data_IF_528434243330
#
_entry.id   IF_528434243330
#
_cell.length_a   1.000
_cell.length_b   1.000
_cell.length_c   1.000
_cell.angle_alpha   90.00
_cell.angle_beta   90.00
_cell.angle_gamma   90.00
#
_symmetry.space_group_name_H-M   'P 1'
#
loop_
_entity.id
_entity.type
_entity.pdbx_description
1 polymer ?
#
# COMPACT_ATOMS: atom_id res chain seq x y z
N UNK A 1 30.30 -51.77 -13.26
CA UNK A 1 29.63 -50.72 -12.96
C UNK A 1 28.23 -51.65 -12.85
N UNK A 2 27.43 -52.39 -11.89
CA UNK A 2 25.99 -52.74 -12.08
C UNK A 2 24.95 -51.85 -12.18
N UNK A 3 24.24 -51.94 -13.25
CA UNK A 3 22.87 -51.40 -14.00
C UNK A 3 22.39 -51.66 -12.54
N UNK A 4 21.62 -50.28 -12.22
CA UNK A 4 20.72 -49.90 -10.97
C UNK A 4 19.58 -50.55 -11.28
N UNK A 5 18.17 -51.60 -10.57
CA UNK A 5 17.65 -52.31 -10.52
C UNK A 5 16.17 -50.98 -11.41
N UNK A 6 15.03 -51.58 -11.81
CA UNK A 6 13.95 -50.92 -12.32
C UNK A 6 13.35 -50.64 -10.57
N UNK A 7 13.13 -50.96 -9.91
CA UNK A 7 13.04 -50.57 -8.18
C UNK A 7 14.27 -49.03 -7.96
N UNK A 8 14.96 -49.36 -8.19
CA UNK A 8 16.06 -48.41 -7.64
C UNK A 8 15.82 -47.66 -8.47
N UNK A 9 15.71 -47.34 -9.78
CA UNK A 9 15.18 -46.00 -10.30
C UNK A 9 13.81 -45.14 -10.25
N UNK A 10 12.96 -46.41 -9.91
CA UNK A 10 11.84 -45.67 -9.53
C UNK A 10 11.83 -44.95 -8.26
N UNK A 11 13.03 -45.45 -7.17
CA UNK A 11 12.83 -45.07 -5.82
C UNK A 11 13.36 -43.58 -6.15
N UNK A 12 14.81 -43.62 -7.25
CA UNK A 12 15.03 -42.01 -7.44
C UNK A 12 14.40 -41.36 -8.37
N UNK A 13 13.76 -41.68 -9.10
CA UNK A 13 12.03 -40.86 -9.82
C UNK A 13 11.58 -39.78 -8.82
N UNK A 14 10.47 -40.91 -7.57
CA UNK A 14 10.08 -39.80 -6.55
C UNK A 14 10.96 -39.31 -5.75
N UNK A 15 11.84 -39.56 -5.46
CA UNK A 15 13.04 -38.07 -5.07
C UNK A 15 13.07 -37.61 -5.31
N UNK A 16 13.62 -37.50 -6.56
CA UNK A 16 13.78 -36.19 -7.66
C UNK A 16 12.21 -35.31 -7.64
N UNK A 17 11.51 -36.44 -7.90
CA UNK A 17 9.86 -35.15 -8.04
C UNK A 17 9.35 -34.90 -6.67
N UNK A 18 9.63 -35.26 -5.42
CA UNK A 18 9.48 -34.57 -4.00
C UNK A 18 10.43 -33.51 -4.43
N UNK A 19 11.91 -33.26 -4.30
CA UNK A 19 12.85 -32.53 -4.38
C UNK A 19 12.44 -31.45 -5.34
N UNK A 20 11.72 -31.62 -6.46
CA UNK A 20 11.28 -30.58 -7.46
C UNK A 20 10.01 -29.73 -6.62
N UNK A 21 9.31 -30.41 -6.02
CA UNK A 21 7.82 -30.08 -5.49
C UNK A 21 8.53 -29.25 -4.64
N UNK A 22 9.46 -29.67 -3.55
CA UNK A 22 9.77 -28.77 -2.58
C UNK A 22 10.34 -27.27 -2.64
N UNK A 23 11.15 -27.58 -4.00
CA UNK A 23 11.95 -26.35 -4.46
C UNK A 23 11.28 -25.48 -4.84
N UNK A 24 9.96 -26.04 -5.93
CA UNK A 24 8.60 -25.45 -6.44
C UNK A 24 8.28 -24.40 -5.12
N UNK A 25 7.62 -24.89 -4.39
CA UNK A 25 6.97 -24.65 -2.79
C UNK A 25 8.11 -23.32 -2.84
N UNK A 26 9.22 -23.55 -2.10
CA UNK A 26 10.19 -22.57 -1.62
C UNK A 26 10.28 -21.24 -2.67
N UNK A 27 10.68 -21.82 -3.79
CA UNK A 27 10.20 -20.75 -4.51
C UNK A 27 9.18 -19.58 -4.79
N UNK A 28 8.17 -19.99 -4.62
CA UNK A 28 6.26 -19.47 -4.69
C UNK A 28 6.79 -19.03 -3.25
N UNK A 29 7.35 -19.37 -1.60
CA UNK A 29 7.52 -18.72 -0.38
C UNK A 29 8.57 -17.22 -1.05
N UNK A 30 9.58 -17.56 -1.50
CA UNK A 30 10.62 -16.32 -1.75
C UNK A 30 10.16 -15.24 -2.71
N UNK A 31 9.32 -15.70 -3.90
CA UNK A 31 8.89 -15.17 -4.96
C UNK A 31 7.23 -15.08 -4.81
N UNK A 32 6.33 -14.86 -3.57
CA UNK A 32 4.62 -14.97 -4.02
C UNK A 32 4.38 -13.76 -5.14
N UNK A 33 3.37 -14.77 -5.18
CA UNK A 33 2.72 -14.09 -6.65
C UNK A 33 1.54 -13.41 -6.17
N UNK A 34 1.71 -12.76 -5.71
CA UNK A 34 0.18 -11.98 -5.33
C UNK A 34 0.00 -10.45 -5.17
N UNK A 35 -1.06 -10.02 -4.95
CA UNK A 35 -1.25 -8.66 -5.56
C UNK A 35 -0.74 -7.66 -4.37
N UNK A 36 0.11 -6.62 -5.00
CA UNK A 36 0.26 -5.98 -4.13
C UNK A 36 -0.17 -5.31 -2.33
N UNK A 37 -1.66 -5.18 -2.66
CA UNK A 37 -2.60 -5.09 -1.97
C UNK A 37 -2.50 -6.34 -0.27
N UNK A 38 -2.68 -7.79 -1.22
CA UNK A 38 -1.97 -8.62 -0.27
C UNK A 38 -0.65 -8.74 0.65
N UNK A 39 0.30 -7.95 -0.47
CA UNK A 39 1.58 -8.26 -0.02
C UNK A 39 1.93 -7.73 0.89
N UNK A 40 1.22 -6.31 1.04
CA UNK A 40 0.69 -5.01 1.64
C UNK A 40 0.48 -5.17 2.93
N UNK A 41 -0.43 -6.02 3.45
CA UNK A 41 -0.91 -6.10 4.47
C UNK A 41 -0.52 -7.47 4.77
N UNK A 42 -0.10 -8.82 4.50
CA UNK A 42 -0.10 -10.41 5.01
C UNK A 42 1.38 -10.66 5.25
N UNK A 43 2.23 -10.07 4.37
CA UNK A 43 3.88 -9.91 4.52
C UNK A 43 4.44 -9.18 4.48
N UNK A 44 4.57 -8.14 3.64
CA UNK A 44 5.17 -6.63 4.34
C UNK A 44 5.05 -5.74 5.46
N UNK A 45 3.31 -6.21 5.81
CA UNK A 45 2.94 -5.58 6.91
C UNK A 45 2.76 -4.12 6.95
N UNK A 46 3.03 -3.41 5.82
CA UNK A 46 3.02 -2.18 5.43
C UNK A 46 1.39 -1.42 5.60
N UNK A 47 0.78 -2.30 5.66
CA UNK A 47 -0.36 -1.21 6.03
C UNK A 47 -1.52 -2.05 7.59
N UNK A 48 -1.77 -1.47 8.18
CA UNK A 48 -2.87 -1.49 9.04
C UNK A 48 -4.14 -2.20 9.03
N UNK A 49 -4.60 -2.17 7.98
CA UNK A 49 -5.96 -3.21 7.17
C UNK A 49 -5.44 -3.54 5.95
N UNK A 50 -6.62 -4.39 5.92
CA UNK A 50 -7.02 -5.44 4.68
C UNK A 50 -7.26 -4.32 3.76
N UNK A 51 -6.78 -4.62 2.34
CA UNK A 51 -7.10 -4.02 1.09
C UNK A 51 -8.85 -4.03 0.88
N UNK A 52 -9.55 -3.26 1.05
CA UNK A 52 -11.04 -2.97 0.49
C UNK A 52 -11.02 -2.38 -1.00
N UNK A 53 -11.82 -2.90 -1.67
CA UNK A 53 -12.15 -2.84 -3.25
C UNK A 53 -12.71 -1.55 -2.76
N UNK A 54 -12.13 -0.01 -4.04
CA UNK A 54 -12.36 1.02 -3.80
C UNK A 54 -13.80 1.01 -4.92
N UNK A 55 -14.82 1.79 -3.90
CA UNK A 55 -16.27 1.58 -4.47
C UNK A 55 -16.68 3.03 -5.34
N UNK A 56 -15.73 4.04 -4.63
CA UNK A 56 -15.66 5.52 -4.76
C UNK A 56 -15.24 5.49 -6.26
N UNK A 57 -16.10 6.04 -7.16
CA UNK A 57 -15.41 6.43 -8.43
C UNK A 57 -15.26 8.36 -8.59
N UNK A 58 -13.96 8.46 -8.29
CA UNK A 58 -13.19 9.92 -8.69
C UNK A 58 -13.45 10.75 -9.74
N UNK A 59 -14.09 11.83 -9.65
CA UNK A 59 -13.88 12.79 -11.55
C UNK A 59 -12.34 13.35 -10.70
N UNK A 60 -11.56 13.24 -11.89
CA UNK A 60 -10.60 13.84 -11.84
C UNK A 60 -11.11 15.84 -12.05
N UNK A 61 -10.30 16.29 -11.07
CA UNK A 61 -9.96 17.92 -10.74
C UNK A 61 -11.01 18.24 -9.90
N UNK A 62 -11.65 16.95 -9.27
CA UNK A 62 -12.84 17.44 -7.95
C UNK A 62 -12.14 17.33 -6.83
N UNK A 63 -11.87 18.60 -5.98
CA UNK A 63 -11.30 18.76 -4.64
C UNK A 63 -12.36 17.56 -4.00
N UNK A 64 -11.60 16.77 -3.01
CA UNK A 64 -12.10 16.34 -2.04
C UNK A 64 -11.78 16.50 -0.92
N UNK A 65 -12.62 16.91 -0.10
CA UNK A 65 -12.51 17.51 1.39
C UNK A 65 -12.94 16.00 2.29
N UNK A 66 -11.45 16.10 3.25
CA UNK A 66 -11.70 14.71 4.05
C UNK A 66 -11.41 15.42 5.79
N UNK A 67 -11.95 16.82 5.69
CA UNK A 67 -12.02 17.12 6.99
C UNK A 67 -13.38 17.09 7.95
N UNK A 68 -14.49 16.13 6.87
CA UNK A 68 -15.77 15.78 7.48
C UNK A 68 -15.93 14.52 7.57
N UNK A 69 -15.06 13.87 7.02
CA UNK A 69 -15.20 11.82 6.61
C UNK A 69 -16.21 11.72 6.53
N UNK A 70 -17.10 12.37 5.86
CA UNK A 70 -18.42 12.14 5.74
C UNK A 70 -17.96 11.02 4.53
N UNK A 71 -19.23 10.35 4.30
CA UNK A 71 -19.65 9.04 3.42
C UNK A 71 -19.17 8.97 2.08
N UNK A 72 -18.58 10.47 1.34
CA UNK A 72 -18.16 10.59 0.16
C UNK A 72 -16.94 10.47 0.20
N UNK A 73 -16.41 10.10 1.26
CA UNK A 73 -15.00 10.39 1.22
C UNK A 73 -14.49 8.68 1.91
N UNK A 74 -15.45 8.31 2.65
CA UNK A 74 -14.99 6.79 3.57
C UNK A 74 -14.07 5.99 2.59
N UNK A 75 -14.92 5.50 1.34
CA UNK A 75 -14.35 4.51 0.20
C UNK A 75 -13.12 4.77 -0.08
N UNK A 76 -12.91 6.16 -0.21
CA UNK A 76 -11.09 6.50 -0.86
C UNK A 76 -10.12 6.39 0.48
N UNK A 77 -10.59 6.16 1.69
CA UNK A 77 -9.58 6.34 2.71
C UNK A 77 -9.60 4.89 3.65
N UNK A 78 -9.32 3.53 2.67
CA UNK A 78 -8.90 2.51 2.79
C UNK A 78 -8.43 2.15 4.25
N UNK A 79 -7.19 2.26 4.66
CA UNK A 79 -6.51 2.54 5.43
C UNK A 79 -5.82 3.39 6.45
N UNK A 80 -5.30 3.48 7.66
CA UNK A 80 -4.67 5.06 8.57
C UNK A 80 -5.38 5.76 8.87
N UNK A 81 -6.68 5.96 8.73
CA UNK A 81 -7.16 7.22 9.07
C UNK A 81 -8.39 7.10 10.15
N UNK A 82 -8.43 7.75 11.11
CA UNK A 82 -9.07 7.93 12.38
C UNK A 82 -9.82 9.27 12.49
N UNK A 83 -11.35 9.73 12.89
CA UNK A 83 -12.05 10.79 13.03
C UNK A 83 -13.13 10.56 12.44
N UNK A 84 -13.81 11.85 12.11
CA UNK A 84 -13.23 13.12 12.28
C UNK A 84 -13.57 13.48 13.43
N UNK A 85 -11.97 13.98 14.16
CA UNK A 85 -12.02 14.42 15.79
C UNK A 85 -12.76 15.87 16.07
N UNK A 86 -13.23 16.37 14.97
CA UNK A 86 -13.34 18.33 15.07
C UNK A 86 -12.75 19.08 14.44
N UNK A 87 -11.50 18.41 14.47
CA UNK A 87 -10.44 19.15 13.57
C UNK A 87 -9.86 18.28 11.94
N UNK A 88 -10.68 17.63 11.53
CA UNK A 88 -10.50 16.92 10.64
C UNK A 88 -10.27 14.99 10.58
N UNK A 89 -9.65 14.63 9.59
CA UNK A 89 -9.44 13.27 9.61
C UNK A 89 -7.84 13.36 10.33
N UNK A 90 -7.56 12.58 10.67
CA UNK A 90 -6.12 12.12 11.62
C UNK A 90 -5.13 10.74 10.58
N UNK A 91 -4.19 10.89 10.11
CA UNK A 91 -2.99 10.13 9.78
C UNK A 91 -3.05 9.10 10.94
N UNK A 92 -2.95 7.86 11.21
CA UNK A 92 -2.55 7.30 11.92
C UNK A 92 -1.88 6.18 11.77
N UNK A 93 -0.73 5.30 12.37
CA UNK A 93 0.09 4.74 12.62
C UNK A 93 1.69 4.82 11.73
N UNK A 94 2.18 4.31 11.26
CA UNK A 94 3.22 4.59 10.14
C UNK A 94 2.72 4.29 8.98
N UNK A 95 1.55 4.41 8.55
CA UNK A 95 1.51 4.70 6.75
C UNK A 95 -0.20 4.90 6.59
N UNK A 96 -0.60 5.84 6.12
CA UNK A 96 -2.15 5.93 5.98
C UNK A 96 -2.29 6.20 4.29
N UNK A 97 -3.41 5.48 3.84
CA UNK A 97 -3.56 5.42 2.27
C UNK A 97 -4.73 6.28 1.45
N UNK A 98 -4.26 7.29 0.86
CA UNK A 98 -6.06 6.85 -0.16
C UNK A 98 -6.03 6.19 -1.38
N UNK A 99 -7.22 6.07 -2.07
CA UNK A 99 -6.95 5.40 -2.98
C UNK A 99 -8.33 5.82 -4.38
N UNK A 100 -8.05 6.02 -5.39
CA UNK A 100 -8.77 6.98 -6.11
C UNK A 100 -8.97 5.75 -7.68
N UNK A 101 -9.97 5.61 -7.83
CA UNK A 101 -10.35 5.03 -9.50
C UNK A 101 -10.28 5.85 -10.42
N UNK A 102 -9.34 5.92 -11.17
CA UNK A 102 -9.27 6.36 -12.47
C UNK A 102 -9.89 6.01 -13.48
N UNK A 103 -10.63 6.38 -14.36
CA UNK A 103 -10.85 5.63 -15.91
C UNK A 103 -10.08 4.86 -16.76
N UNK A 104 -8.96 5.91 -16.94
CA UNK A 104 -7.69 5.88 -17.99
C UNK A 104 -5.99 6.11 -17.05
N UNK A 105 -5.39 5.43 -17.60
CA UNK A 105 -3.69 5.73 -17.17
C UNK A 105 -3.80 7.08 -17.58
N UNK A 106 -3.12 8.25 -16.97
CA UNK A 106 -2.42 9.89 -17.41
C UNK A 106 -1.99 9.98 -16.29
N UNK A 107 -1.04 11.41 -17.00
CA UNK A 107 -0.25 11.96 -15.89
C UNK A 107 -1.26 13.06 -15.05
N UNK A 108 -0.71 12.28 -13.54
CA UNK A 108 -1.52 13.54 -12.63
C UNK A 108 -0.70 14.06 -11.83
N UNK A 109 -1.25 15.36 -11.75
CA UNK A 109 -0.84 16.49 -10.15
C UNK A 109 -1.81 15.77 -8.74
N UNK A 110 -1.15 15.68 -8.08
CA UNK A 110 -1.48 15.26 -6.82
C UNK A 110 -1.33 16.19 -6.18
N UNK A 111 -2.66 16.95 -5.14
CA UNK A 111 -2.40 18.32 -4.50
C UNK A 111 -2.94 17.64 -3.18
N UNK A 112 -2.25 17.27 -2.23
CA UNK A 112 -2.47 17.25 -1.17
C UNK A 112 -2.40 18.17 0.23
N UNK A 113 -3.00 18.83 0.88
CA UNK A 113 -2.83 19.93 1.90
C UNK A 113 -2.93 18.95 3.21
N UNK A 114 -2.37 19.17 4.19
CA UNK A 114 -2.01 18.33 5.48
C UNK A 114 -1.46 19.14 6.53
N UNK A 115 -1.61 19.24 7.61
CA UNK A 115 -1.72 20.20 9.01
C UNK A 115 -1.07 19.00 10.06
N UNK A 116 -0.05 19.89 10.84
CA UNK A 116 0.06 18.58 12.01
C UNK A 116 -1.02 18.79 13.24
N UNK A 117 -1.49 17.74 13.87
CA UNK A 117 -2.20 17.79 14.93
C UNK A 117 -1.52 18.26 16.28
N UNK A 118 -1.88 19.03 17.23
CA UNK A 118 -1.15 19.59 18.31
C UNK A 118 -1.53 18.29 19.27
N UNK A 119 -0.64 17.00 19.35
CA UNK A 119 -0.32 16.04 20.26
C UNK A 119 0.70 16.01 20.96
N UNK A 120 1.35 15.25 22.22
CA UNK A 120 2.23 15.40 23.25
C UNK A 120 3.19 14.12 21.45
N UNK A 121 4.29 14.80 21.68
CA UNK A 121 5.24 14.36 20.55
C UNK A 121 5.90 15.39 19.35
N UNK A 122 6.84 14.83 19.06
CA UNK A 122 7.83 15.81 17.81
C UNK A 122 6.98 16.93 17.70
N UNK A 123 7.79 18.31 17.86
CA UNK A 123 7.10 19.30 17.17
C UNK A 123 7.03 19.41 15.20
N UNK A 124 7.35 18.79 14.81
CA UNK A 124 7.04 18.42 13.71
C UNK A 124 7.55 16.99 12.81
N UNK A 125 6.58 16.76 12.03
CA UNK A 125 6.67 15.06 11.77
C UNK A 125 6.92 15.23 10.12
N UNK A 126 7.70 14.20 10.16
CA UNK A 126 8.03 14.23 8.68
C UNK A 126 7.39 12.88 8.10
N UNK A 127 6.50 13.55 6.72
CA UNK A 127 6.02 12.06 6.33
C UNK A 127 6.40 12.24 4.78
N UNK A 128 6.56 11.06 4.43
CA UNK A 128 6.76 10.42 3.09
C UNK A 128 5.36 10.08 1.98
N UNK A 129 5.32 11.07 1.16
CA UNK A 129 4.61 11.06 -0.01
C UNK A 129 4.80 9.81 -1.25
N UNK A 130 4.17 9.02 -1.44
CA UNK A 130 4.50 8.13 -2.78
C UNK A 130 2.93 7.59 -3.15
N UNK A 131 3.01 7.39 -4.34
CA UNK A 131 1.87 6.90 -4.65
C UNK A 131 2.19 5.57 -5.84
N UNK A 132 1.48 4.40 -5.71
CA UNK A 132 1.91 2.69 -6.69
C UNK A 132 3.10 2.84 -5.95
N UNK A 133 3.71 2.78 -4.37
CA UNK A 133 5.03 1.89 -4.40
C UNK A 133 6.07 3.64 -4.96
N UNK A 134 6.12 4.48 -5.47
CA UNK A 134 6.84 5.44 -6.16
C UNK A 134 6.85 6.51 -5.23
N UNK A 135 8.44 6.70 -4.21
CA UNK A 135 7.95 7.57 -2.98
C UNK A 135 8.06 9.34 -4.59
N UNK A 136 7.48 10.22 -4.01
CA UNK A 136 7.44 11.55 -4.61
C UNK A 136 7.88 12.64 -4.15
N UNK A 137 8.08 12.29 -2.59
CA UNK A 137 9.00 13.52 -1.86
C UNK A 137 8.35 12.84 -0.10
N UNK A 138 9.36 14.03 0.20
CA UNK A 138 9.08 14.35 1.97
C UNK A 138 8.63 15.36 2.43
N UNK A 139 7.50 15.69 2.82
CA UNK A 139 6.91 17.15 3.39
C UNK A 139 7.55 17.06 5.26
N UNK A 140 7.54 18.27 5.63
CA UNK A 140 7.44 18.52 7.01
C UNK A 140 6.38 18.62 7.39
N UNK A 141 5.34 18.49 8.18
CA UNK A 141 4.31 19.20 8.70
C UNK A 141 4.30 19.55 9.85
N UNK A 142 3.85 20.53 10.50
CA UNK A 142 3.42 21.00 11.98
C UNK A 142 2.22 21.61 12.47
N UNK A 143 1.86 22.08 13.19
CA UNK A 143 0.89 22.55 13.44
C UNK A 143 0.74 23.57 13.39
N UNK A 144 1.77 24.54 13.43
CA UNK A 144 1.35 26.03 12.91
C UNK A 144 1.57 26.39 11.96
N UNK A 145 2.40 25.58 10.71
CA UNK A 145 1.56 25.45 9.23
C UNK A 145 1.28 24.76 8.54
N UNK A 146 -0.20 24.76 7.71
CA UNK A 146 -0.43 23.75 6.30
C UNK A 146 0.56 23.53 5.59
N UNK A 147 0.67 22.51 4.60
CA UNK A 147 1.58 22.54 3.93
C UNK A 147 0.76 21.98 2.92
N UNK A 148 1.08 22.54 1.57
CA UNK A 148 0.50 22.04 0.39
C UNK A 148 1.26 21.25 -0.39
N UNK A 149 1.33 20.03 -0.65
CA UNK A 149 2.40 19.12 -1.74
C UNK A 149 2.04 19.06 -3.20
N UNK A 150 2.63 19.78 -3.88
CA UNK A 150 2.02 19.40 -5.02
C UNK A 150 3.75 18.24 -6.22
N UNK A 151 2.53 16.90 -6.15
CA UNK A 151 3.65 15.69 -6.79
C UNK A 151 3.14 15.53 -8.23
N UNK A 152 3.99 15.02 -9.06
CA UNK A 152 3.16 14.62 -10.47
C UNK A 152 3.87 13.39 -11.09
N UNK A 153 2.45 12.30 -10.90
CA UNK A 153 2.95 11.34 -11.38
C UNK A 153 2.93 10.99 -12.83
N UNK A 154 3.97 10.55 -13.17
CA UNK A 154 4.61 9.31 -14.39
C UNK A 154 4.20 8.41 -14.33
N UNK A 155 3.39 8.12 -14.64
CA UNK A 155 2.58 6.66 -14.64
C UNK A 155 3.49 5.97 -16.19
N UNK A 156 4.76 4.87 -16.02
CA UNK A 156 5.26 4.90 -17.40
C UNK A 156 4.82 3.32 -17.49
#
# INVERSE_FOLDING_TARGET
>A
MSRPSPAAIATYALAGLLAITELVVLWNAIHPNVSDDFRAYYIDHTTTCLPQKVTGDYTIGTEVDFRSGGADTRELRPCGWEGPAGDGMHAIGQASRLRFAISEPQDLTLMLELTGVTLPGPPAQRVQVSANGTAFGEIEVSPTKPTASHSTSQQR
#
